data_IF_471124757830
#
_entry.id   IF_471124757830
#
_cell.length_a   1.000
_cell.length_b   1.000
_cell.length_c   1.000
_cell.angle_alpha   90.00
_cell.angle_beta   90.00
_cell.angle_gamma   90.00
#
_symmetry.space_group_name_H-M   'P 1'
#
loop_
_entity.id
_entity.type
_entity.pdbx_description
1 polymer ?
#
# COMPACT_ATOMS: atom_id res chain seq x y z
N UNK A 1 -10.57 2.01 -12.55
CA UNK A 1 -10.40 0.43 -11.46
C UNK A 1 -10.56 -0.32 -12.44
N UNK A 2 -11.22 -1.38 -12.77
CA UNK A 2 -11.22 -2.39 -13.76
C UNK A 2 -9.72 -2.64 -14.57
N UNK A 3 -9.14 -1.50 -15.15
CA UNK A 3 -8.20 -2.07 -15.51
C UNK A 3 -7.11 -1.80 -14.63
N UNK A 4 -6.80 -1.32 -13.61
CA UNK A 4 -5.98 -1.30 -12.62
C UNK A 4 -5.83 -2.95 -12.11
N UNK A 5 -6.97 -3.39 -11.54
CA UNK A 5 -7.45 -4.61 -11.28
C UNK A 5 -6.68 -5.47 -12.00
N UNK A 6 -7.02 -5.69 -13.07
CA UNK A 6 -6.37 -6.70 -14.43
C UNK A 6 -5.12 -6.52 -14.18
N UNK A 7 -4.44 -5.55 -14.70
CA UNK A 7 -3.25 -5.39 -14.54
C UNK A 7 -1.91 -5.93 -13.08
N UNK A 8 -2.80 -5.39 -11.96
CA UNK A 8 -2.36 -5.75 -10.70
C UNK A 8 -2.41 -7.40 -11.01
N UNK A 9 -3.82 -7.88 -11.65
CA UNK A 9 -3.53 -9.39 -11.51
C UNK A 9 -2.43 -10.03 -12.54
N UNK A 10 -2.28 -9.68 -13.21
CA UNK A 10 -1.18 -9.97 -13.92
C UNK A 10 -0.24 -9.90 -13.64
N UNK A 11 0.34 -8.67 -13.43
CA UNK A 11 1.57 -8.52 -12.32
C UNK A 11 1.66 -9.61 -11.20
N UNK A 12 1.39 -9.22 -10.27
CA UNK A 12 1.20 -10.44 -9.34
C UNK A 12 1.09 -12.06 -9.71
N UNK A 13 0.79 -12.67 -10.66
CA UNK A 13 0.85 -13.90 -11.61
C UNK A 13 2.38 -13.77 -11.90
N UNK A 14 2.82 -12.99 -12.27
CA UNK A 14 4.43 -13.04 -12.74
C UNK A 14 5.60 -13.41 -11.59
N UNK A 15 4.84 -12.51 -10.29
CA UNK A 15 5.89 -12.82 -8.81
C UNK A 15 5.47 -13.89 -8.64
N UNK A 16 4.05 -14.74 -8.36
CA UNK A 16 3.71 -15.50 -7.99
C UNK A 16 2.72 -16.71 -9.07
N UNK A 17 3.23 -17.38 -9.61
CA UNK A 17 2.57 -18.26 -10.36
C UNK A 17 1.42 -19.02 -9.69
N UNK A 18 0.04 -19.26 -10.23
CA UNK A 18 -1.45 -19.36 -9.28
C UNK A 18 -1.77 -18.38 -8.34
N UNK A 19 -1.20 -17.31 -8.24
CA UNK A 19 -1.62 -16.58 -7.16
C UNK A 19 -3.20 -16.42 -8.02
N UNK A 20 -4.05 -16.20 -6.53
CA UNK A 20 -5.76 -15.58 -7.24
C UNK A 20 -6.02 -14.59 -6.61
N UNK A 21 -6.30 -13.75 -7.15
CA UNK A 21 -6.98 -12.32 -6.60
C UNK A 21 -8.40 -12.40 -6.52
N UNK A 22 -8.66 -11.52 -5.33
CA UNK A 22 -9.60 -11.10 -4.72
C UNK A 22 -9.82 -9.93 -4.93
N UNK A 23 -10.42 -8.94 -5.18
CA UNK A 23 -10.91 -7.46 -5.33
C UNK A 23 -12.59 -7.37 -5.05
N UNK A 24 -12.32 -6.22 -4.06
CA UNK A 24 -13.94 -6.03 -3.45
C UNK A 24 -13.96 -4.99 -2.73
N UNK A 25 -14.56 -4.42 -2.88
CA UNK A 25 -15.27 -2.79 -1.89
C UNK A 25 -16.01 -1.82 -2.09
N UNK A 26 -15.70 -0.41 -2.68
CA UNK A 26 -16.81 1.03 -2.82
C UNK A 26 -16.77 0.94 -4.32
N UNK A 27 -17.16 0.61 -5.15
CA UNK A 27 -17.23 1.39 -6.97
C UNK A 27 -17.32 2.83 -6.55
N UNK A 28 -18.03 3.49 -5.80
CA UNK A 28 -18.55 4.77 -6.00
C UNK A 28 -17.44 5.57 -5.39
N UNK A 29 -16.51 5.31 -4.61
CA UNK A 29 -15.14 5.95 -4.52
C UNK A 29 -13.51 5.80 -4.92
N UNK A 30 -13.91 4.40 -5.50
CA UNK A 30 -12.52 3.78 -6.57
C UNK A 30 -11.63 3.21 -4.96
N UNK A 31 -12.60 2.61 -3.82
CA UNK A 31 -11.86 2.09 -2.83
C UNK A 31 -12.34 0.72 -3.46
N UNK A 32 -10.37 -0.03 -3.61
CA UNK A 32 -10.38 -1.64 -3.57
C UNK A 32 -9.83 -2.05 -2.41
N UNK A 33 -10.10 -2.79 -1.50
CA UNK A 33 -9.75 -4.34 -1.30
C UNK A 33 -8.77 -5.36 -2.27
N UNK A 34 -7.85 -5.45 -2.06
CA UNK A 34 -6.78 -6.36 -3.16
C UNK A 34 -6.13 -7.41 -2.40
N UNK A 35 -7.08 -8.62 -2.70
CA UNK A 35 -6.35 -9.46 -1.96
C UNK A 35 -5.60 -10.42 -2.73
N UNK A 36 -4.50 -10.93 -2.28
CA UNK A 36 -3.68 -12.36 -2.83
C UNK A 36 -3.80 -13.32 -2.59
N UNK A 37 -4.03 -14.60 -2.63
CA UNK A 37 -4.25 -15.57 -2.38
C UNK A 37 -3.61 -16.78 -3.23
N UNK A 38 -2.19 -17.20 -2.36
CA UNK A 38 -1.60 -17.99 -2.94
C UNK A 38 -1.66 -19.54 -2.58
N UNK A 39 -1.95 -20.51 -2.83
CA UNK A 39 -1.84 -22.39 -2.91
C UNK A 39 -0.59 -22.36 -2.16
N UNK A 40 -0.96 -22.97 -0.96
CA UNK A 40 0.71 -23.03 -0.04
C UNK A 40 1.14 -24.53 -0.64
N UNK A 41 0.62 -25.12 -2.26
CA UNK A 41 1.51 -25.91 -2.13
C UNK A 41 2.32 -25.11 -3.75
N UNK A 42 3.65 -24.95 -3.74
CA UNK A 42 4.65 -24.13 -4.73
C UNK A 42 4.95 -22.99 -4.09
N UNK A 43 4.57 -22.18 -2.96
CA UNK A 43 5.03 -20.98 -2.39
C UNK A 43 5.52 -21.54 -0.56
N UNK A 44 6.06 -22.07 -0.13
CA UNK A 44 6.41 -22.11 1.39
C UNK A 44 6.64 -20.89 2.08
N UNK A 45 7.16 -19.81 1.49
CA UNK A 45 7.42 -18.89 2.38
C UNK A 45 6.78 -17.60 1.50
N UNK A 46 5.39 -17.63 1.14
CA UNK A 46 4.62 -16.66 0.93
C UNK A 46 4.80 -14.89 1.60
N UNK A 47 5.59 -15.01 2.78
CA UNK A 47 5.83 -13.79 3.70
C UNK A 47 6.39 -12.70 3.27
N UNK A 48 7.94 -14.05 2.41
CA UNK A 48 9.06 -13.54 1.77
C UNK A 48 8.65 -12.39 0.03
N UNK A 49 7.57 -13.22 0.10
CA UNK A 49 7.58 -12.38 -1.39
C UNK A 49 6.59 -10.55 -0.95
N UNK A 50 6.06 -10.57 0.14
CA UNK A 50 5.23 -9.64 0.23
C UNK A 50 6.17 -7.84 -0.25
N UNK A 51 7.39 -8.05 0.42
CA UNK A 51 8.02 -6.38 -0.11
C UNK A 51 8.06 -5.75 -1.59
N UNK A 52 7.91 -7.48 -2.72
CA UNK A 52 7.64 -7.33 -4.17
C UNK A 52 6.33 -6.87 -4.36
N UNK A 53 5.45 -7.51 -4.00
CA UNK A 53 4.08 -7.40 -4.50
C UNK A 53 3.26 -5.78 -3.47
N UNK A 54 3.95 -5.29 -2.43
CA UNK A 54 3.77 -3.86 -2.08
C UNK A 54 4.72 -3.15 -2.92
N UNK A 55 5.82 -3.32 -3.44
CA UNK A 55 6.25 -2.54 -4.62
C UNK A 55 6.00 -2.55 -6.12
N UNK A 56 5.50 -3.82 -6.38
CA UNK A 56 4.65 -3.96 -7.74
C UNK A 56 3.18 -2.89 -7.66
N UNK A 57 2.42 -3.25 -6.37
CA UNK A 57 1.31 -2.37 -6.43
C UNK A 57 1.24 -0.89 -6.09
N UNK A 58 2.39 -0.40 -5.13
CA UNK A 58 2.67 1.11 -5.31
C UNK A 58 2.93 1.87 -6.19
N UNK A 59 4.12 0.81 -7.41
CA UNK A 59 4.39 1.41 -8.60
C UNK A 59 2.92 1.44 -9.68
N UNK A 60 1.73 0.90 -10.07
CA UNK A 60 0.50 0.94 -10.27
C UNK A 60 -0.12 1.84 -9.39
N UNK A 61 -0.16 1.91 -8.78
CA UNK A 61 -0.96 3.04 -7.58
C UNK A 61 -0.46 4.54 -8.11
N UNK A 62 0.35 4.74 -8.36
CA UNK A 62 1.52 6.04 -8.39
C UNK A 62 0.88 6.48 -10.38
N UNK A 63 0.61 5.41 -10.87
CA UNK A 63 0.61 5.09 -12.34
C UNK A 63 -1.18 5.75 -12.58
N UNK A 64 -2.01 5.70 -11.76
CA UNK A 64 -3.31 5.82 -11.35
C UNK A 64 -3.35 6.80 -10.53
N UNK A 65 -2.57 7.36 -10.36
CA UNK A 65 -2.98 8.35 -9.12
C UNK A 65 -3.57 8.14 -7.94
N UNK A 66 -3.22 6.66 -7.85
CA UNK A 66 -3.96 6.31 -6.69
C UNK A 66 -3.92 6.25 -5.40
N UNK A 67 -4.30 6.37 -4.19
CA UNK A 67 -3.70 6.10 -2.35
C UNK A 67 -3.64 4.72 -1.99
N UNK A 68 -1.99 4.57 -1.22
CA UNK A 68 -1.52 3.59 -0.73
C UNK A 68 -2.71 3.16 0.58
N UNK A 69 -3.63 4.17 0.99
CA UNK A 69 -4.58 3.38 1.68
C UNK A 69 -5.47 4.42 1.30
N UNK A 70 -6.64 3.95 1.45
CA UNK A 70 -8.04 4.14 1.32
C UNK A 70 -9.08 4.55 2.50
N UNK A 71 -8.67 3.45 3.47
CA UNK A 71 -9.93 3.77 4.76
C UNK A 71 -8.88 3.03 5.96
N UNK A 72 -7.88 2.33 5.97
CA UNK A 72 -6.95 2.16 7.00
C UNK A 72 -5.89 3.17 7.57
N UNK A 73 -5.57 4.51 6.83
CA UNK A 73 -3.97 5.10 7.14
C UNK A 73 -2.86 4.40 7.04
N UNK A 74 -2.22 4.92 7.77
CA UNK A 74 -0.67 4.48 6.89
C UNK A 74 -0.02 3.52 8.63
N UNK A 75 -0.47 4.29 9.44
CA UNK A 75 0.30 3.26 10.55
C UNK A 75 1.48 2.98 10.41
N UNK A 76 1.91 1.70 11.24
CA UNK A 76 3.45 1.78 11.00
C UNK A 76 4.14 1.21 9.70
N UNK A 77 3.14 0.25 9.24
CA UNK A 77 3.39 -0.67 8.41
C UNK A 77 3.82 -0.10 6.62
N UNK A 78 3.30 1.01 6.59
CA UNK A 78 3.22 1.83 5.19
C UNK A 78 3.95 3.09 5.15
N UNK A 79 4.58 3.34 6.05
CA UNK A 79 5.44 4.62 6.23
C UNK A 79 6.84 4.99 5.42
N UNK A 80 7.19 3.91 4.75
CA UNK A 80 8.06 3.59 3.62
C UNK A 80 7.44 3.90 2.65
N UNK A 81 6.35 3.41 2.32
CA UNK A 81 5.29 4.20 0.76
C UNK A 81 4.98 5.52 0.99
N UNK A 82 4.23 5.64 2.29
CA UNK A 82 3.60 6.85 2.33
C UNK A 82 5.19 8.28 1.59
N UNK A 83 6.43 7.76 2.33
CA UNK A 83 7.82 8.41 1.78
C UNK A 83 7.94 8.67 0.27
N UNK A 84 7.51 6.80 -0.38
CA UNK A 84 7.63 7.47 -1.51
C UNK A 84 6.55 7.85 -2.75
N UNK A 85 5.04 8.12 -2.29
CA UNK A 85 4.05 8.53 -2.20
C UNK A 85 3.88 9.83 -2.14
N UNK A 86 4.38 10.88 -1.31
CA UNK A 86 4.31 12.22 -1.04
C UNK A 86 5.27 12.80 -1.43
N UNK A 87 5.15 14.01 -1.60
CA UNK A 87 6.30 14.93 -2.33
C UNK A 87 7.04 15.52 -0.93
N UNK A 88 8.06 16.23 -1.06
CA UNK A 88 8.88 16.67 0.23
C UNK A 88 8.05 17.60 0.82
N UNK A 89 7.41 18.85 0.21
CA UNK A 89 6.70 19.66 0.81
C UNK A 89 5.59 19.37 1.77
N UNK A 90 4.88 18.11 1.17
CA UNK A 90 4.16 17.40 2.06
C UNK A 90 4.11 17.19 3.39
N UNK A 91 5.48 16.37 3.18
CA UNK A 91 5.81 15.57 4.37
C UNK A 91 6.14 16.32 5.11
N UNK A 92 7.35 17.65 4.72
CA UNK A 92 7.60 18.53 5.74
C UNK A 92 6.69 19.67 6.34
N UNK A 93 5.34 19.63 5.75
CA UNK A 93 4.46 20.23 6.50
C UNK A 93 3.38 19.41 7.04
N UNK A 94 3.36 17.94 6.81
CA UNK A 94 3.42 16.68 7.96
C UNK A 94 4.02 16.64 9.48
N UNK A 95 5.22 16.68 9.00
CA UNK A 95 6.73 16.92 10.19
C UNK A 95 6.04 17.93 11.15
N UNK A 96 6.19 19.26 10.22
CA UNK A 96 5.75 20.65 10.98
C UNK A 96 4.39 20.68 12.12
N UNK A 97 3.63 19.92 11.56
CA UNK A 97 1.74 19.98 12.29
C UNK A 97 2.55 18.80 13.54
N UNK A 98 3.00 17.79 12.98
CA UNK A 98 3.20 16.61 14.22
C UNK A 98 3.96 17.47 15.41
N UNK A 99 5.23 17.96 14.96
CA UNK A 99 5.91 18.67 15.82
C UNK A 99 5.22 19.88 17.01
N UNK A 100 4.65 20.31 16.09
CA UNK A 100 3.82 21.52 16.74
C UNK A 100 2.90 21.20 17.89
N UNK A 101 2.39 20.12 17.73
CA UNK A 101 0.99 19.23 18.34
C UNK A 101 1.76 18.18 19.58
N UNK A 102 2.41 17.37 18.96
CA UNK A 102 3.53 16.68 19.81
C UNK A 102 5.14 17.00 19.64
N UNK A 103 5.56 18.16 20.57
CA UNK A 103 7.05 18.51 20.99
C UNK A 103 7.99 17.29 21.24
N UNK A 104 7.40 16.72 22.50
CA UNK A 104 7.76 15.73 23.07
C UNK A 104 7.79 14.06 22.55
N UNK A 105 6.92 14.21 21.51
CA UNK A 105 6.90 13.02 20.49
C UNK A 105 6.30 11.72 21.44
N UNK A 106 5.18 12.15 22.24
CA UNK A 106 4.49 10.90 23.64
C UNK A 106 3.33 10.33 22.82
N UNK A 107 2.94 11.21 21.51
CA UNK A 107 1.34 11.13 20.65
C UNK A 107 2.04 10.03 19.66
N UNK A 108 1.66 8.52 19.86
CA UNK A 108 1.64 7.74 18.93
C UNK A 108 3.04 7.61 18.34
N UNK A 109 4.10 7.20 19.28
CA UNK A 109 5.76 7.25 18.36
C UNK A 109 5.54 6.26 16.94
N UNK A 110 5.82 6.57 16.13
CA UNK A 110 6.83 5.68 15.29
C UNK A 110 5.32 5.28 14.52
N UNK A 111 4.10 6.04 14.26
CA UNK A 111 3.47 6.10 13.49
C UNK A 111 3.16 6.81 12.28
N UNK A 112 2.79 6.73 11.06
CA UNK A 112 2.95 7.66 10.14
C UNK A 112 4.45 8.28 9.89
N UNK A 113 4.62 9.15 10.81
CA UNK A 113 6.51 9.78 10.45
C UNK A 113 7.02 8.78 11.45
#
# INVERSE_FOLDING_TARGET
MAEFYHRAAAAAEAIAPGVRVFGFGHLGDGNLHYNLCIPRQGHPDFMALFPEFDTMLSGLLKQYGGSISAEHGIGQKKRHLLRDAKDATALAVMEAIKKALDPNGIMNPGKIL
#
